data_IF_935736511292
#
_entry.id   IF_935736511292
#
_cell.length_a   1.000
_cell.length_b   1.000
_cell.length_c   1.000
_cell.angle_alpha   90.00
_cell.angle_beta   90.00
_cell.angle_gamma   90.00
#
_symmetry.space_group_name_H-M   'P 1'
#
loop_
_entity.id
_entity.type
_entity.pdbx_description
1 polymer ?
#
# COMPACT_ATOMS: atom_id res chain seq x y z
N UNK A 1 -51.12 21.39 -1.83
CA UNK A 1 -49.66 20.52 -2.58
C UNK A 1 -49.97 19.12 -2.07
N UNK A 2 -50.28 18.88 -1.03
CA UNK A 2 -49.86 17.72 0.10
C UNK A 2 -50.79 16.16 -0.98
N UNK A 3 -52.04 16.80 -2.02
CA UNK A 3 -53.29 15.26 -2.74
C UNK A 3 -52.02 14.70 -4.10
N UNK A 4 -51.05 15.63 -4.92
CA UNK A 4 -50.25 15.27 -5.81
C UNK A 4 -49.09 14.83 -5.81
N UNK A 5 -48.13 14.63 -4.42
CA UNK A 5 -47.60 13.81 -4.06
C UNK A 5 -48.20 12.22 -3.50
N UNK A 6 -49.02 12.46 -3.56
CA UNK A 6 -49.54 10.99 -2.62
C UNK A 6 -50.15 10.12 -3.87
N UNK A 7 -50.68 10.96 -5.05
CA UNK A 7 -51.00 10.53 -6.35
C UNK A 7 -49.47 9.56 -7.18
N UNK A 8 -48.41 10.78 -7.10
CA UNK A 8 -47.27 10.01 -7.70
C UNK A 8 -46.57 9.26 -7.07
N UNK A 9 -46.75 9.00 -5.66
CA UNK A 9 -46.44 7.47 -4.86
C UNK A 9 -47.06 6.57 -5.03
N UNK A 10 -48.15 6.69 -5.54
CA UNK A 10 -49.04 5.56 -6.04
C UNK A 10 -49.00 4.93 -7.20
N UNK A 11 -48.57 5.66 -8.30
CA UNK A 11 -48.09 5.73 -9.58
C UNK A 11 -46.83 4.82 -9.52
N UNK A 12 -45.91 5.35 -8.99
CA UNK A 12 -44.32 4.69 -9.12
C UNK A 12 -44.77 3.35 -8.58
N UNK A 13 -45.57 3.07 -7.30
CA UNK A 13 -45.67 1.40 -6.79
C UNK A 13 -46.24 0.69 -7.60
N UNK A 14 -47.29 1.28 -8.65
CA UNK A 14 -48.08 0.24 -9.51
C UNK A 14 -47.35 0.11 -10.65
N UNK A 15 -46.63 0.70 -11.00
CA UNK A 15 -45.43 0.86 -12.21
C UNK A 15 -44.29 -0.39 -11.56
N UNK A 16 -43.75 -0.30 -10.52
CA UNK A 16 -42.91 -1.48 -9.75
C UNK A 16 -43.81 -2.81 -10.01
N UNK A 17 -45.10 -3.13 -9.34
CA UNK A 17 -45.30 -4.23 -8.98
C UNK A 17 -45.64 -5.08 -10.85
N UNK A 18 -46.10 -4.25 -11.91
CA UNK A 18 -46.32 -4.56 -13.02
C UNK A 18 -45.07 -4.75 -13.54
N UNK A 19 -43.70 -4.18 -13.34
CA UNK A 19 -42.29 -4.21 -13.95
C UNK A 19 -41.88 -5.70 -13.05
N UNK A 20 -41.99 -6.46 -11.52
CA UNK A 20 -42.00 -7.06 -11.30
C UNK A 20 -42.59 -8.60 -11.38
N UNK A 21 -43.88 -8.66 -11.96
CA UNK A 21 -44.87 -9.54 -12.70
C UNK A 21 -44.22 -10.15 -13.83
N UNK A 22 -43.62 -8.77 -14.76
CA UNK A 22 -43.47 -9.69 -16.01
C UNK A 22 -42.10 -10.28 -15.85
N UNK A 23 -41.43 -9.51 -14.83
CA UNK A 23 -39.69 -10.26 -14.99
C UNK A 23 -39.96 -12.13 -14.03
N UNK A 24 -40.95 -11.86 -13.45
CA UNK A 24 -41.24 -13.25 -12.62
C UNK A 24 -41.57 -14.31 -14.21
N UNK A 25 -42.22 -13.89 -14.74
CA UNK A 25 -43.35 -14.74 -15.53
C UNK A 25 -42.34 -15.21 -16.91
N UNK A 26 -41.34 -14.16 -17.09
CA UNK A 26 -40.17 -13.92 -18.45
C UNK A 26 -38.98 -15.26 -17.35
N UNK A 27 -38.91 -15.33 -15.88
CA UNK A 27 -37.88 -16.16 -15.10
C UNK A 27 -38.09 -17.74 -15.84
N UNK A 28 -40.22 -17.84 -15.30
CA UNK A 28 -40.40 -19.21 -14.92
C UNK A 28 -39.97 -20.10 -16.27
N UNK A 29 -40.87 -18.96 -17.65
CA UNK A 29 -40.71 -19.37 -19.17
C UNK A 29 -39.09 -20.55 -19.45
N UNK A 30 -38.14 -19.68 -18.92
CA UNK A 30 -36.41 -20.07 -19.18
C UNK A 30 -36.58 -21.10 -18.40
N UNK A 31 -36.95 -22.00 -17.39
CA UNK A 31 -36.44 -22.82 -16.47
C UNK A 31 -37.14 -23.75 -16.65
N UNK A 32 -38.17 -23.99 -17.69
CA UNK A 32 -38.52 -25.27 -17.70
C UNK A 32 -38.17 -26.19 -18.75
N UNK A 33 -38.11 -27.54 -17.84
CA UNK A 33 -37.11 -28.45 -19.08
C UNK A 33 -37.82 -28.70 -20.07
N UNK A 34 -37.49 -28.16 -20.83
CA UNK A 34 -38.21 -29.11 -22.65
C UNK A 34 -37.83 -30.72 -22.86
N UNK A 35 -37.68 -32.08 -22.92
CA UNK A 35 -37.59 -32.87 -24.00
C UNK A 35 -37.83 -34.07 -23.03
N UNK A 36 -39.24 -34.38 -23.54
CA UNK A 36 -39.01 -36.27 -23.46
C UNK A 36 -37.67 -37.04 -24.03
N UNK A 37 -37.59 -37.92 -23.66
CA UNK A 37 -36.64 -39.27 -24.18
C UNK A 37 -36.96 -39.70 -25.09
N UNK A 38 -36.59 -39.55 -26.25
CA UNK A 38 -36.85 -40.61 -27.33
C UNK A 38 -36.89 -41.93 -26.90
N UNK A 39 -38.20 -42.93 -27.68
CA UNK A 39 -38.10 -44.25 -27.77
C UNK A 39 -36.98 -45.09 -27.41
N UNK A 40 -35.86 -45.80 -26.95
CA UNK A 40 -34.86 -46.59 -26.89
C UNK A 40 -35.70 -47.67 -27.95
N UNK A 41 -35.10 -47.79 -29.18
CA UNK A 41 -35.21 -48.85 -30.03
C UNK A 41 -34.19 -50.32 -29.30
N UNK A 42 -34.82 -51.42 -28.97
CA UNK A 42 -34.48 -51.88 -28.44
C UNK A 42 -33.33 -53.14 -29.43
N UNK A 43 -31.99 -53.28 -29.08
CA UNK A 43 -31.57 -54.20 -29.70
C UNK A 43 -29.48 -53.85 -29.91
N UNK A 44 -29.01 -53.81 -28.82
CA UNK A 44 -27.25 -53.78 -28.51
C UNK A 44 -26.88 -54.43 -27.68
N UNK A 45 -26.42 -55.29 -27.32
CA UNK A 45 -26.06 -56.04 -26.05
C UNK A 45 -24.69 -55.75 -26.04
N UNK A 46 -24.43 -54.65 -25.25
CA UNK A 46 -23.16 -54.25 -25.03
C UNK A 46 -21.74 -55.07 -25.38
N UNK A 47 -20.98 -55.26 -25.48
CA UNK A 47 -19.58 -55.53 -25.89
C UNK A 47 -18.93 -55.55 -24.66
N UNK A 48 -18.56 -57.10 -23.60
CA UNK A 48 -18.19 -56.93 -22.21
C UNK A 48 -16.80 -56.54 -22.25
N UNK A 49 -16.35 -56.19 -23.58
CA UNK A 49 -14.62 -55.72 -24.18
C UNK A 49 -14.53 -54.40 -23.72
N UNK A 50 -15.44 -53.23 -23.57
CA UNK A 50 -15.11 -51.75 -23.19
C UNK A 50 -15.71 -51.55 -22.05
N UNK A 51 -15.46 -52.23 -21.20
CA UNK A 51 -16.18 -51.99 -19.66
C UNK A 51 -14.94 -51.53 -19.16
N UNK A 52 -14.20 -50.37 -19.21
CA UNK A 52 -13.25 -49.99 -17.81
C UNK A 52 -11.55 -50.30 -18.37
N UNK A 53 -11.98 -49.07 -18.82
CA UNK A 53 -10.58 -48.44 -19.23
C UNK A 53 -10.36 -47.43 -17.56
N UNK A 54 -10.33 -48.01 -16.53
CA UNK A 54 -9.76 -47.13 -15.82
C UNK A 54 -8.95 -45.76 -15.78
N UNK A 55 -8.95 -44.88 -16.29
CA UNK A 55 -7.51 -43.67 -16.59
C UNK A 55 -7.12 -44.34 -15.11
N UNK A 56 -5.49 -44.36 -15.27
CA UNK A 56 -5.14 -45.03 -14.08
C UNK A 56 -4.27 -43.66 -14.05
N UNK A 57 -5.14 -43.12 -12.47
CA UNK A 57 -4.24 -42.00 -12.28
C UNK A 57 -2.69 -42.17 -12.06
N UNK A 58 -1.99 -40.92 -13.01
CA UNK A 58 -1.02 -41.01 -13.13
C UNK A 58 -0.31 -40.95 -11.51
N UNK A 59 0.51 -41.44 -10.67
CA UNK A 59 0.86 -41.20 -8.98
C UNK A 59 2.05 -39.49 -9.62
N UNK A 60 1.63 -38.42 -8.97
CA UNK A 60 2.12 -37.11 -9.23
C UNK A 60 3.37 -37.70 -9.10
N UNK A 61 4.59 -37.13 -10.46
CA UNK A 61 5.64 -37.40 -9.80
C UNK A 61 6.49 -36.35 -9.12
N UNK A 62 7.07 -36.68 -8.35
CA UNK A 62 8.04 -36.12 -6.99
C UNK A 62 7.95 -34.74 -6.85
N UNK A 63 7.95 -33.81 -5.89
CA UNK A 63 8.12 -32.28 -5.91
C UNK A 63 9.09 -32.00 -7.09
N UNK A 64 9.35 -31.28 -7.67
CA UNK A 64 10.51 -30.70 -8.43
C UNK A 64 11.25 -29.82 -7.47
N UNK A 65 12.97 -29.21 -7.37
CA UNK A 65 13.23 -28.78 -7.04
C UNK A 65 12.77 -27.28 -6.68
N UNK A 66 12.36 -26.96 -7.67
CA UNK A 66 11.78 -25.03 -7.50
C UNK A 66 10.12 -25.43 -6.41
N UNK A 67 9.74 -26.06 -6.80
CA UNK A 67 8.64 -26.30 -6.30
C UNK A 67 9.12 -26.87 -4.19
N UNK A 68 9.96 -27.74 -4.07
CA UNK A 68 10.68 -28.18 -2.99
C UNK A 68 10.87 -26.90 -2.19
N UNK A 69 11.91 -25.91 -3.21
CA UNK A 69 12.44 -24.80 -2.69
C UNK A 69 11.37 -23.49 -2.27
N UNK A 70 10.16 -23.79 -3.01
CA UNK A 70 9.48 -22.97 -2.69
C UNK A 70 8.20 -23.10 -1.48
N UNK A 71 8.32 -24.35 -1.29
CA UNK A 71 7.29 -24.92 -0.14
C UNK A 71 8.58 -24.72 1.34
N UNK A 72 9.78 -25.44 1.35
CA UNK A 72 10.57 -24.43 2.29
C UNK A 72 10.74 -22.94 2.47
N UNK A 73 10.76 -22.19 1.66
CA UNK A 73 10.58 -20.65 1.65
C UNK A 73 9.78 -20.18 2.30
N UNK A 74 8.31 -20.85 1.81
CA UNK A 74 6.93 -20.46 2.38
C UNK A 74 7.27 -21.26 4.21
N UNK A 75 6.92 -22.27 4.47
CA UNK A 75 7.30 -23.09 5.38
C UNK A 75 8.07 -21.78 6.00
N UNK A 76 9.12 -21.27 6.40
CA UNK A 76 9.85 -21.06 7.53
C UNK A 76 9.45 -19.57 7.24
N UNK A 77 9.52 -18.62 6.17
CA UNK A 77 9.00 -17.40 6.11
C UNK A 77 7.73 -17.17 6.45
N UNK A 78 6.73 -18.16 6.84
CA UNK A 78 5.17 -17.96 7.16
C UNK A 78 5.31 -17.82 8.73
N UNK A 79 6.54 -18.24 9.95
CA UNK A 79 6.39 -18.01 11.06
C UNK A 79 6.56 -16.83 11.75
N UNK A 80 7.55 -15.91 10.36
CA UNK A 80 7.18 -14.38 11.17
C UNK A 80 6.20 -13.53 10.43
N UNK A 81 5.24 -14.06 9.45
CA UNK A 81 4.06 -12.92 9.22
C UNK A 81 2.87 -13.26 10.58
N UNK A 82 2.30 -12.17 10.35
CA UNK A 82 1.10 -11.89 11.37
C UNK A 82 -0.18 -11.86 10.41
N UNK A 83 -1.18 -12.10 11.41
CA UNK A 83 -2.49 -11.46 10.51
C UNK A 83 -2.79 -10.11 11.56
N UNK A 84 -3.02 -9.33 11.19
CA UNK A 84 -3.83 -7.90 12.01
C UNK A 84 -5.07 -7.79 11.61
N UNK A 85 -5.78 -7.65 12.94
CA UNK A 85 -6.86 -7.04 13.09
C UNK A 85 -7.07 -5.78 13.82
N UNK A 86 -8.36 -5.09 12.97
CA UNK A 86 -8.48 -3.44 14.01
C UNK A 86 -9.76 -3.59 14.31
N UNK A 87 -10.00 -3.04 15.71
CA UNK A 87 -11.40 -2.59 15.79
C UNK A 87 -12.07 -1.09 15.77
N UNK A 88 -12.91 -0.74 16.51
CA UNK A 88 -13.77 0.69 16.47
C UNK A 88 -14.71 0.36 17.58
N UNK A 89 -14.44 1.17 18.73
CA UNK A 89 -15.61 1.16 19.66
C UNK A 89 -17.01 2.35 19.29
N UNK A 90 -17.83 1.09 18.97
CA UNK A 90 -18.87 2.43 18.71
C UNK A 90 -20.05 1.60 20.24
N UNK A 91 -20.50 3.27 20.72
CA UNK A 91 -21.25 3.43 21.57
C UNK A 91 -23.10 3.20 20.98
N UNK A 92 -23.63 2.76 21.33
CA UNK A 92 -25.18 2.65 21.16
C UNK A 92 -25.58 3.62 21.59
N UNK A 93 -26.44 5.02 21.31
CA UNK A 93 -26.80 5.80 21.56
C UNK A 93 -28.24 5.52 22.88
N UNK A 94 -29.07 4.41 22.69
CA UNK A 94 -30.05 3.97 23.88
C UNK A 94 -29.65 3.23 24.57
N UNK A 95 -28.62 2.45 24.39
CA UNK A 95 -28.38 1.56 26.08
C UNK A 95 -26.79 2.08 26.35
N UNK A 96 -25.49 3.00 26.11
CA UNK A 96 -24.96 3.38 26.38
C UNK A 96 -23.36 2.46 26.25
N UNK A 97 -24.10 1.49 25.46
CA UNK A 97 -22.89 -0.20 25.70
C UNK A 97 -22.05 0.37 24.71
N UNK A 98 -20.70 0.41 24.82
CA UNK A 98 -19.51 0.33 23.95
C UNK A 98 -19.41 -1.06 23.36
N UNK A 99 -19.82 -0.90 22.21
CA UNK A 99 -19.22 -2.47 21.26
C UNK A 99 -17.92 -2.04 20.39
N UNK A 100 -17.24 -2.96 20.71
CA UNK A 100 -15.92 -3.14 19.81
C UNK A 100 -16.89 -3.81 18.37
N UNK A 101 -16.18 -3.18 17.29
CA UNK A 101 -16.75 -3.90 15.71
C UNK A 101 -15.33 -3.60 15.09
N UNK A 102 -15.39 -5.03 14.26
CA UNK A 102 -13.91 -4.84 13.17
C UNK A 102 -14.30 -3.88 12.17
N UNK A 103 -12.93 -3.46 12.25
CA UNK A 103 -12.65 -1.94 10.94
C UNK A 103 -11.79 -2.55 10.11
N UNK A 104 -11.01 -3.37 10.34
CA UNK A 104 -10.46 -3.87 8.78
C UNK A 104 -9.14 -5.04 9.46
N UNK A 105 -9.09 -5.39 8.19
CA UNK A 105 -7.40 -6.73 8.40
C UNK A 105 -6.73 -6.40 7.65
N UNK A 106 -5.66 -6.63 8.08
CA UNK A 106 -4.12 -7.26 7.21
C UNK A 106 -3.05 -7.94 7.29
N UNK A 107 -1.63 -7.85 6.99
CA UNK A 107 -0.65 -8.74 7.03
C UNK A 107 0.06 -7.61 7.77
N UNK A 108 1.04 -8.42 8.33
CA UNK A 108 2.30 -7.55 8.68
C UNK A 108 4.03 -8.60 9.26
N UNK A 109 4.35 -8.25 9.41
CA UNK A 109 5.66 -9.35 9.98
C UNK A 109 6.23 -8.97 11.09
N UNK A 110 7.46 -10.03 11.65
CA UNK A 110 8.09 -9.93 12.94
C UNK A 110 8.95 -9.15 12.50
N UNK A 111 9.15 -8.02 13.36
CA UNK A 111 10.71 -7.40 12.88
C UNK A 111 12.01 -7.50 13.68
N UNK A 112 11.47 -7.45 15.00
CA UNK A 112 12.75 -8.01 15.92
C UNK A 112 12.05 -9.29 17.26
N UNK A 113 12.91 -9.51 17.71
CA UNK A 113 12.66 -10.57 19.35
C UNK A 113 12.36 -9.59 20.41
N UNK A 114 11.98 -8.42 20.30
CA UNK A 114 11.80 -7.57 20.92
C UNK A 114 9.77 -7.45 20.68
N UNK A 115 9.49 -7.71 19.79
CA UNK A 115 7.76 -8.12 19.61
C UNK A 115 7.46 -6.51 18.60
N UNK A 116 8.22 -6.17 17.48
CA UNK A 116 7.76 -5.06 16.72
C UNK A 116 7.41 -6.01 16.05
N UNK A 117 6.28 -5.42 14.79
CA UNK A 117 5.84 -5.60 14.02
C UNK A 117 5.48 -4.60 13.19
N UNK A 118 5.87 -4.80 11.89
CA UNK A 118 5.48 -3.92 10.50
C UNK A 118 4.74 -4.25 9.71
N UNK A 119 3.68 -3.62 9.44
CA UNK A 119 2.85 -3.27 8.75
C UNK A 119 2.78 -1.75 7.70
N UNK A 120 1.36 -1.75 7.00
CA UNK A 120 1.14 -0.67 6.43
C UNK A 120 -0.13 0.02 7.67
N UNK A 121 -0.03 1.75 7.07
CA UNK A 121 -0.51 2.08 8.18
C UNK A 121 -1.98 2.43 7.75
N UNK A 122 -1.55 2.61 6.83
CA UNK A 122 -3.88 1.79 6.46
C UNK A 122 -4.33 0.67 6.57
N UNK A 123 -3.75 -0.16 7.15
CA UNK A 123 -4.44 -1.27 7.98
C UNK A 123 -4.94 -0.86 9.19
N UNK A 124 -3.76 -0.26 10.01
CA UNK A 124 -4.22 0.41 11.10
C UNK A 124 -4.52 1.61 11.93
N UNK A 125 -4.31 2.83 10.69
CA UNK A 125 -5.52 3.92 10.84
C UNK A 125 -6.62 3.91 11.02
N UNK A 126 -7.29 4.84 11.79
CA UNK A 126 -8.39 4.70 12.09
C UNK A 126 -9.39 3.60 12.60
N UNK A 127 -8.70 2.94 13.86
CA UNK A 127 -9.03 2.19 14.59
C UNK A 127 -8.39 2.48 15.99
N UNK A 128 -9.47 1.97 17.46
CA UNK A 128 -9.31 2.36 18.80
C UNK A 128 -8.47 1.59 19.38
N UNK A 129 -8.62 -0.21 18.55
CA UNK A 129 -7.74 -1.03 19.26
C UNK A 129 -7.12 -2.08 17.94
N UNK A 130 -5.96 -2.42 18.35
CA UNK A 130 -5.64 -4.06 17.16
C UNK A 130 -5.54 -4.84 18.09
N UNK A 131 -4.87 -6.17 16.97
CA UNK A 131 -4.26 -7.03 17.58
C UNK A 131 -3.77 -7.94 16.46
N UNK A 132 -2.96 -8.70 17.23
CA UNK A 132 -1.59 -9.09 15.88
C UNK A 132 -1.67 -10.83 16.90
N UNK A 133 -2.36 -11.26 15.18
CA UNK A 133 -2.10 -13.02 15.70
C UNK A 133 -0.70 -13.53 14.83
N UNK A 134 0.29 -14.56 15.61
CA UNK A 134 1.02 -15.38 15.32
C UNK A 134 0.95 -16.29 15.17
N UNK A 135 0.64 -17.22 14.15
CA UNK A 135 0.28 -18.49 14.82
C UNK A 135 -1.22 -18.60 14.80
N UNK A 136 -1.74 -19.71 16.11
CA UNK A 136 -2.80 -19.61 16.80
C UNK A 136 -3.05 -18.39 17.44
N UNK A 137 -2.13 -17.69 18.32
CA UNK A 137 -2.18 -17.08 19.24
C UNK A 137 -2.31 -15.26 19.19
N UNK A 138 -3.81 -15.17 19.55
CA UNK A 138 -3.90 -13.61 19.12
C UNK A 138 -3.08 -12.57 20.82
N UNK A 139 -2.47 -11.52 20.00
CA UNK A 139 -1.46 -10.80 20.94
C UNK A 139 -2.36 -8.82 20.92
N UNK A 140 -2.89 -8.46 22.14
CA UNK A 140 -2.87 -7.01 22.23
C UNK A 140 -1.81 -6.40 21.29
N UNK A 141 -2.21 -5.40 20.59
CA UNK A 141 -1.07 -4.40 19.82
C UNK A 141 -1.32 -3.74 20.81
N UNK A 142 0.31 -2.37 20.46
CA UNK A 142 0.11 -1.14 20.53
C UNK A 142 0.93 -0.07 19.64
N UNK A 143 0.31 1.07 18.87
CA UNK A 143 0.92 1.49 18.08
C UNK A 143 2.34 2.31 18.36
N UNK A 144 3.50 1.86 17.66
CA UNK A 144 4.70 2.48 18.40
C UNK A 144 4.66 3.83 17.58
N UNK A 145 4.47 4.13 16.26
CA UNK A 145 4.16 4.59 15.35
C UNK A 145 4.51 4.81 13.66
N UNK A 146 4.02 5.82 12.92
CA UNK A 146 3.45 5.56 11.63
C UNK A 146 4.68 6.72 11.14
N UNK A 147 4.67 6.46 9.67
CA UNK A 147 5.48 6.91 8.37
C UNK A 147 4.52 7.14 7.43
N UNK A 148 3.58 7.86 7.71
CA UNK A 148 2.07 8.22 6.79
C UNK A 148 2.54 7.52 4.83
N UNK A 149 3.48 8.96 4.83
CA UNK A 149 4.24 9.22 3.49
C UNK A 149 4.81 8.11 2.89
N UNK A 150 5.20 7.04 3.12
CA UNK A 150 5.51 5.50 3.16
C UNK A 150 4.79 4.23 3.22
N UNK A 151 3.36 4.40 3.66
CA UNK A 151 2.53 3.74 4.29
C UNK A 151 3.03 2.69 5.05
N UNK A 152 3.77 3.11 6.21
CA UNK A 152 4.60 2.29 6.68
C UNK A 152 4.02 2.23 8.33
N UNK A 153 3.76 1.42 8.97
CA UNK A 153 3.52 1.49 10.68
C UNK A 153 4.26 0.42 11.59
N UNK A 154 4.60 0.51 12.49
CA UNK A 154 5.15 -0.27 13.65
C UNK A 154 4.20 -0.56 14.75
N UNK A 155 3.56 -1.59 15.13
CA UNK A 155 3.08 -2.31 16.14
C UNK A 155 4.17 -2.83 17.29
N UNK A 156 3.52 -2.70 18.59
CA UNK A 156 4.43 -3.56 19.67
C UNK A 156 3.42 -4.53 20.11
N UNK A 157 4.02 -5.70 20.51
CA UNK A 157 3.11 -7.08 21.25
C UNK A 157 4.04 -7.64 22.08
N UNK A 158 3.28 -7.94 23.09
CA UNK A 158 3.92 -8.50 24.43
C UNK A 158 3.78 -9.72 23.73
N UNK A 159 5.05 -10.41 23.11
CA UNK A 159 4.92 -12.07 22.86
C UNK A 159 5.79 -12.90 23.68
N UNK A 160 5.74 -14.00 23.86
CA UNK A 160 7.43 -15.16 24.33
C UNK A 160 7.92 -15.22 22.99
N UNK A 161 9.28 -14.74 23.52
CA UNK A 161 10.18 -14.61 22.29
C UNK A 161 10.57 -16.07 21.50
N UNK A 162 10.26 -17.12 21.65
CA UNK A 162 10.28 -18.10 20.92
C UNK A 162 9.24 -18.07 20.14
N UNK A 163 8.32 -17.00 20.03
CA UNK A 163 7.36 -17.39 18.78
C UNK A 163 7.82 -15.91 18.13
N UNK A 164 8.16 -14.70 18.48
CA UNK A 164 9.13 -13.57 17.98
C UNK A 164 10.11 -14.39 16.71
N UNK A 165 10.07 -14.75 15.84
CA UNK A 165 11.11 -15.06 14.53
C UNK A 165 10.93 -13.97 13.50
N UNK A 166 12.02 -13.05 13.39
CA UNK A 166 12.50 -12.01 12.89
C UNK A 166 12.87 -12.37 10.96
N UNK A 167 12.43 -11.86 9.93
CA UNK A 167 12.83 -12.16 8.90
C UNK A 167 14.12 -11.75 8.29
N UNK A 168 14.80 -12.45 7.53
CA UNK A 168 15.73 -12.06 7.42
C UNK A 168 16.29 -10.50 6.34
N UNK A 169 16.57 -9.73 6.78
CA UNK A 169 16.19 -8.51 5.37
C UNK A 169 17.61 -8.79 4.63
N UNK A 170 16.90 -8.58 3.08
CA UNK A 170 18.04 -8.26 1.86
C UNK A 170 18.47 -6.91 2.08
N UNK A 171 17.56 -6.41 0.46
CA UNK A 171 18.17 -5.22 0.20
C UNK A 171 17.39 -5.01 -1.18
N UNK A 172 17.33 -3.69 -1.57
CA UNK A 172 16.25 -3.19 -2.79
C UNK A 172 17.35 -2.61 -3.80
N UNK A 173 18.29 -1.70 -3.28
CA UNK A 173 19.15 -1.41 -4.27
C UNK A 173 19.84 -2.11 -5.31
N UNK A 174 20.06 -3.20 -5.12
CA UNK A 174 20.50 -4.06 -6.40
C UNK A 174 19.53 -5.29 -6.62
N UNK A 175 17.95 -4.69 -6.59
CA UNK A 175 17.05 -5.58 -7.45
C UNK A 175 16.74 -5.60 -9.07
N UNK A 176 16.79 -6.36 -10.06
CA UNK A 176 17.02 -6.02 -11.05
C UNK A 176 14.97 -7.05 -11.77
N UNK A 177 14.74 -6.14 -12.63
CA UNK A 177 13.37 -6.68 -13.65
C UNK A 177 13.63 -8.22 -13.55
N UNK A 178 12.57 -8.55 -13.66
CA UNK A 178 12.67 -10.14 -14.05
C UNK A 178 13.17 -11.53 -12.98
N UNK A 179 13.70 -10.50 -11.53
CA UNK A 179 13.89 -11.24 -10.54
C UNK A 179 12.30 -12.12 -9.63
N UNK A 180 12.88 -13.35 -9.41
CA UNK A 180 11.33 -13.75 -8.66
C UNK A 180 11.40 -13.25 -7.53
N UNK A 181 10.25 -13.07 -6.81
CA UNK A 181 9.55 -12.04 -5.59
C UNK A 181 8.35 -13.49 -5.24
N UNK A 182 8.27 -13.31 -3.96
CA UNK A 182 6.82 -14.29 -3.05
C UNK A 182 6.53 -13.24 -2.39
N UNK A 183 5.13 -12.94 -2.71
CA UNK A 183 4.43 -12.32 -1.28
C UNK A 183 3.64 -13.34 -0.65
N UNK A 184 3.75 -13.04 0.80
CA UNK A 184 3.20 -13.85 1.82
C UNK A 184 1.97 -12.81 2.27
N UNK A 185 1.25 -13.29 3.21
CA UNK A 185 -0.24 -12.50 3.83
C UNK A 185 -0.67 -13.43 4.56
N UNK A 186 -1.34 -13.11 5.35
CA UNK A 186 -2.54 -14.40 6.44
C UNK A 186 -4.24 -12.89 5.89
N UNK A 187 -4.97 -13.55 4.77
CA UNK A 187 -5.90 -11.91 4.47
C UNK A 187 -6.98 -12.85 5.27
N UNK A 188 -7.46 -13.57 5.93
CA UNK A 188 -8.46 -14.39 6.89
C UNK A 188 -8.01 -14.34 8.72
N UNK A 189 -6.67 -14.48 8.63
CA UNK A 189 -5.95 -15.30 10.22
C UNK A 189 -6.61 -16.87 10.16
N UNK A 190 -6.74 -17.64 9.22
CA UNK A 190 -7.11 -18.64 8.89
C UNK A 190 -6.08 -19.76 8.40
N UNK A 191 -5.52 -19.19 7.06
CA UNK A 191 -4.62 -20.07 6.67
C UNK A 191 -3.41 -18.21 5.92
N UNK A 192 -2.40 -19.13 5.82
CA UNK A 192 -1.24 -17.74 5.17
C UNK A 192 -1.49 -18.37 3.40
N UNK A 193 -1.21 -17.29 2.80
CA UNK A 193 -1.67 -16.87 1.37
C UNK A 193 0.04 -17.38 1.09
N UNK A 194 0.24 -18.16 0.26
CA UNK A 194 1.40 -17.33 -0.68
C UNK A 194 1.35 -17.21 -2.33
N UNK A 195 1.91 -16.06 -2.74
CA UNK A 195 1.79 -15.69 -4.39
C UNK A 195 2.85 -15.45 -4.78
N UNK A 196 3.59 -15.98 -5.92
CA UNK A 196 4.54 -15.59 -6.75
C UNK A 196 4.91 -14.88 -7.97
N UNK A 197 5.28 -13.79 -8.08
CA UNK A 197 6.09 -13.01 -9.15
C UNK A 197 7.38 -12.48 -9.56
N UNK A 198 7.42 -11.87 -9.92
CA UNK A 198 8.66 -10.92 -10.62
C UNK A 198 8.82 -9.81 -10.04
N UNK A 199 9.98 -9.00 -10.10
CA UNK A 199 9.83 -7.64 -9.89
C UNK A 199 9.70 -7.05 -11.24
N UNK A 200 8.59 -6.54 -11.55
CA UNK A 200 8.29 -5.70 -12.83
C UNK A 200 8.63 -4.40 -13.56
N UNK A 201 8.94 -3.91 -12.24
CA UNK A 201 9.37 -2.36 -12.39
C UNK A 201 9.87 -2.09 -11.23
N UNK A 202 10.83 -1.21 -11.59
CA UNK A 202 11.53 -0.40 -9.94
C UNK A 202 11.34 1.11 -10.58
N UNK A 203 11.44 2.01 -9.11
CA UNK A 203 12.06 3.24 -9.53
C UNK A 203 10.03 4.20 -9.59
N UNK A 204 8.99 3.79 -9.37
CA UNK A 204 7.58 4.01 -9.94
C UNK A 204 7.52 4.58 -8.53
N UNK A 205 6.26 6.21 -8.61
CA UNK A 205 5.46 6.52 -7.91
C UNK A 205 4.31 5.63 -8.11
N UNK A 206 3.77 6.26 -7.05
CA UNK A 206 2.09 5.63 -6.54
C UNK A 206 1.69 6.55 -5.44
N UNK A 207 0.32 6.49 -5.67
CA UNK A 207 -0.81 7.17 -4.34
C UNK A 207 -0.93 6.17 -3.68
N UNK A 208 -1.06 5.75 -2.43
CA UNK A 208 -1.01 4.82 -1.27
C UNK A 208 -2.59 5.15 -1.27
N UNK A 209 -3.24 4.39 -0.99
CA UNK A 209 -4.94 4.13 0.01
C UNK A 209 -4.88 5.62 0.85
N UNK A 210 -4.20 5.48 1.37
CA UNK A 210 -4.07 7.21 2.20
C UNK A 210 -3.71 8.45 1.77
N UNK A 211 -3.90 8.64 0.44
CA UNK A 211 -3.74 9.27 -0.47
C UNK A 211 -2.09 9.88 -0.21
N UNK A 212 -1.47 9.15 -0.11
CA UNK A 212 0.36 9.63 -0.08
C UNK A 212 0.84 9.42 -1.27
N UNK A 213 1.82 10.37 -1.38
CA UNK A 213 2.71 9.84 -2.42
C UNK A 213 3.72 9.06 -2.29
N UNK A 214 3.64 7.98 -2.50
CA UNK A 214 5.70 6.95 -1.95
C UNK A 214 6.08 6.67 -3.58
N UNK A 215 7.46 7.19 -3.12
CA UNK A 215 8.17 7.24 -4.30
C UNK A 215 9.30 5.89 -4.46
N UNK A 216 9.83 5.19 -5.45
CA UNK A 216 10.61 4.49 -5.80
C UNK A 216 10.18 3.25 -5.28
N UNK A 217 8.84 2.98 -5.17
CA UNK A 217 8.25 1.37 -4.83
C UNK A 217 8.56 0.46 -5.97
N UNK A 218 8.98 -0.70 -5.79
CA UNK A 218 9.15 -2.15 -6.13
C UNK A 218 7.70 -2.43 -6.95
N UNK A 219 7.84 -2.72 -8.20
CA UNK A 219 6.32 -2.99 -8.67
C UNK A 219 6.40 -4.53 -9.42
N UNK A 220 5.40 -5.48 -8.85
CA UNK A 220 5.67 -6.89 -8.95
C UNK A 220 4.25 -7.23 -9.74
N UNK A 221 4.60 -8.35 -10.38
CA UNK A 221 2.98 -9.10 -10.95
C UNK A 221 2.75 -10.26 -9.66
N UNK A 222 3.88 -10.65 -8.83
CA UNK A 222 2.45 -11.45 -7.86
C UNK A 222 1.51 -10.45 -7.47
N UNK A 223 0.35 -11.77 -6.73
CA UNK A 223 -0.71 -11.23 -6.55
C UNK A 223 -0.91 -10.53 -5.26
N UNK A 224 -1.13 -9.05 -5.54
CA UNK A 224 -1.29 -8.77 -4.25
C UNK A 224 -3.00 -8.03 -4.15
N UNK A 225 -3.45 -8.83 -2.64
CA UNK A 225 -5.36 -8.68 -2.48
C UNK A 225 -5.29 -7.74 -1.50
N UNK A 226 -6.44 -7.32 -0.95
CA UNK A 226 -6.71 -6.96 -0.01
C UNK A 226 -6.11 -8.41 1.22
N UNK A 227 -5.28 -8.29 2.41
CA UNK A 227 -5.32 -9.12 3.11
C UNK A 227 -3.71 -9.71 3.24
N UNK A 228 -2.52 -9.41 1.92
CA UNK A 228 -1.30 -9.32 1.64
C UNK A 228 -0.70 -8.09 2.24
N UNK A 229 -1.69 -7.13 1.83
CA UNK A 229 -1.40 -5.45 2.48
C UNK A 229 -0.15 -5.71 3.62
N UNK A 230 0.55 -5.17 3.96
CA UNK A 230 1.37 -5.02 5.41
C UNK A 230 2.31 -6.41 5.76
N UNK A 231 1.94 -7.32 4.81
CA UNK A 231 3.07 -8.71 4.39
C UNK A 231 4.52 -8.54 3.86
N UNK A 232 5.13 -9.52 3.77
CA UNK A 232 6.76 -9.33 2.99
C UNK A 232 6.60 -9.44 1.59
N UNK A 233 7.07 -8.84 1.08
CA UNK A 233 7.77 -9.50 -0.27
C UNK A 233 8.92 -9.82 -0.25
N UNK A 234 9.41 -11.42 -0.70
CA UNK A 234 10.72 -11.91 -0.46
C UNK A 234 11.49 -12.47 -1.70
N UNK A 235 12.23 -12.14 -1.26
CA UNK A 235 13.51 -12.79 -2.89
C UNK A 235 13.83 -14.63 -2.53
N UNK A 236 14.31 -14.99 -3.70
CA UNK A 236 14.54 -16.34 -3.81
C UNK A 236 14.87 -16.90 -2.86
N UNK A 237 15.76 -16.21 -1.80
CA UNK A 237 16.52 -16.52 -0.45
C UNK A 237 15.86 -16.77 0.49
N UNK A 238 14.74 -16.20 0.96
CA UNK A 238 13.68 -15.82 1.52
C UNK A 238 13.86 -14.52 2.72
N UNK A 239 14.73 -13.53 1.75
CA UNK A 239 14.95 -12.04 2.48
C UNK A 239 13.59 -11.29 1.83
N UNK A 240 13.83 -10.49 2.66
CA UNK A 240 13.01 -9.18 2.94
C UNK A 240 13.50 -8.44 1.57
N UNK A 241 12.61 -8.34 0.88
CA UNK A 241 13.06 -6.97 -0.28
C UNK A 241 12.07 -5.81 -0.13
N UNK A 242 10.72 -6.37 0.13
CA UNK A 242 9.72 -5.10 0.50
C UNK A 242 8.75 -5.51 1.20
N UNK A 243 7.95 -3.96 1.38
CA UNK A 243 6.65 -4.61 2.18
C UNK A 243 5.40 -4.28 1.17
N UNK A 244 4.72 -4.97 0.94
CA UNK A 244 3.53 -5.14 -0.16
C UNK A 244 2.13 -3.84 0.79
N UNK A 245 1.90 -3.14 -0.43
CA UNK A 245 1.11 -2.10 -0.19
C UNK A 245 -0.10 -1.63 -0.56
N UNK A 246 0.04 -1.43 -1.87
CA UNK A 246 -0.73 -1.07 -2.86
C UNK A 246 -0.98 -2.01 -3.83
N UNK A 247 -2.39 -2.27 -4.60
CA UNK A 247 -2.12 -3.10 -6.09
C UNK A 247 -3.28 -1.40 -7.02
N UNK A 248 -2.52 -1.38 -8.20
CA UNK A 248 -3.75 -0.48 -9.55
C UNK A 248 -4.85 -1.51 -9.82
N UNK A 249 -5.46 -1.29 -9.67
CA UNK A 249 -6.96 -1.93 -9.68
C UNK A 249 -8.16 -1.45 -9.98
N UNK A 250 -8.65 -0.58 -11.24
CA UNK A 250 -9.91 -0.38 -11.18
C UNK A 250 -11.38 -0.75 -10.34
N UNK A 251 -11.08 -2.63 -10.47
CA UNK A 251 -11.94 -3.10 -9.37
C UNK A 251 -11.53 -3.18 -7.75
N UNK A 252 -10.52 -3.24 -7.68
CA UNK A 252 -10.19 -3.20 -5.99
C UNK A 252 -9.87 -4.99 -5.85
N UNK A 253 -9.76 -5.75 -7.55
CA UNK A 253 -8.76 -7.00 -7.27
C UNK A 253 -7.46 -7.04 -8.14
N UNK A 254 -6.33 -7.90 -8.04
CA UNK A 254 -4.84 -7.49 -8.48
C UNK A 254 -5.16 -7.61 -9.77
N UNK A 255 -4.76 -7.19 -10.68
CA UNK A 255 -4.78 -6.95 -11.66
C UNK A 255 -3.14 -7.44 -12.67
N UNK A 256 -2.38 -8.18 -11.78
CA UNK A 256 -0.87 -8.15 -12.01
C UNK A 256 -0.32 -6.99 -12.01
N UNK A 257 -0.44 -6.34 -11.14
CA UNK A 257 0.56 -5.33 -10.86
C UNK A 257 0.04 -4.70 -9.15
N UNK A 258 1.09 -5.10 -9.00
CA UNK A 258 1.22 -4.81 -7.26
C UNK A 258 2.15 -4.10 -6.94
N UNK A 259 2.41 -3.70 -5.90
CA UNK A 259 3.42 -2.70 -5.61
C UNK A 259 3.94 -2.56 -4.30
N UNK A 260 4.98 -2.64 -3.41
CA UNK A 260 5.47 -2.74 -2.18
C UNK A 260 6.72 -1.41 -2.19
N UNK A 261 6.58 -0.89 -0.66
CA UNK A 261 7.88 -0.47 -0.25
C UNK A 261 9.29 -1.10 -0.15
N UNK A 262 10.08 -0.49 -0.55
CA UNK A 262 11.68 -1.06 -0.78
C UNK A 262 11.80 -1.42 0.82
N UNK A 263 12.42 -2.34 0.82
CA UNK A 263 13.30 -3.01 2.28
C UNK A 263 14.18 -1.79 2.47
N UNK A 264 15.03 -1.19 2.01
CA UNK A 264 15.81 -0.06 2.00
C UNK A 264 15.40 0.81 2.91
N UNK A 265 14.57 1.18 2.27
CA UNK A 265 13.04 2.60 2.79
C UNK A 265 12.52 1.71 3.95
N UNK A 266 12.14 0.74 4.50
CA UNK A 266 11.68 -0.22 5.66
C UNK A 266 13.05 0.11 6.80
N UNK A 267 13.85 -0.61 6.62
CA UNK A 267 15.09 -0.36 6.93
C UNK A 267 15.73 0.58 8.02
N UNK A 268 15.30 1.99 7.06
CA UNK A 268 15.73 3.23 7.68
C UNK A 268 14.51 3.64 8.63
N UNK A 269 13.20 3.30 8.01
CA UNK A 269 12.23 4.32 8.74
C UNK A 269 11.82 3.33 10.12
N UNK A 270 11.72 2.00 10.00
CA UNK A 270 11.34 1.54 11.27
C UNK A 270 12.18 1.35 12.62
N UNK A 271 13.60 1.20 12.41
CA UNK A 271 14.26 2.07 13.48
C UNK A 271 14.04 3.05 14.13
N UNK A 272 13.78 4.17 13.41
CA UNK A 272 13.26 5.57 13.99
C UNK A 272 11.95 6.08 14.36
N UNK A 273 11.06 5.11 13.67
CA UNK A 273 9.79 4.63 14.46
C UNK A 273 9.57 4.14 15.83
N UNK A 274 10.24 3.05 16.18
CA UNK A 274 10.47 2.54 17.09
C UNK A 274 11.42 3.65 18.65
N UNK A 275 12.51 4.50 18.12
CA UNK A 275 12.78 5.22 18.68
C UNK A 275 12.39 6.52 19.11
N UNK A 276 11.54 6.63 17.99
CA UNK A 276 11.09 8.13 18.07
C UNK A 276 9.43 8.18 18.08
N UNK A 277 9.15 7.37 17.99
CA UNK A 277 7.82 7.18 17.40
C UNK A 277 7.27 7.82 16.21
N UNK A 278 8.22 8.49 15.58
CA UNK A 278 7.68 9.02 13.96
C UNK A 278 9.36 9.58 13.50
N UNK A 279 9.04 9.72 12.05
CA UNK A 279 10.58 9.51 11.66
C UNK A 279 10.59 11.51 11.57
N UNK A 280 11.84 11.46 11.58
CA UNK A 280 12.60 12.82 11.81
C UNK A 280 13.16 12.79 10.55
N UNK A 281 12.31 13.80 9.34
CA UNK A 281 11.66 14.16 8.02
C UNK A 281 13.50 15.47 8.30
N UNK A 282 14.67 15.34 7.31
CA UNK A 282 15.30 16.48 7.24
C UNK A 282 14.57 17.30 6.99
N UNK A 283 15.18 19.34 6.87
CA UNK A 283 14.55 19.95 6.36
C UNK A 283 15.70 20.86 5.90
N UNK A 284 15.26 21.65 4.57
CA UNK A 284 16.42 22.62 4.40
C UNK A 284 16.22 24.17 4.76
N UNK A 285 14.87 24.20 5.82
CA UNK A 285 14.53 25.60 6.16
C UNK A 285 14.07 26.53 5.05
N UNK A 286 12.77 26.27 4.77
CA UNK A 286 12.34 27.04 4.23
C UNK A 286 10.55 26.85 4.03
N UNK A 287 9.66 27.87 3.49
CA UNK A 287 8.35 27.67 3.30
C UNK A 287 8.33 27.51 2.43
N UNK A 288 7.34 27.16 1.80
CA UNK A 288 6.65 27.23 0.76
C UNK A 288 5.20 27.64 0.38
N UNK A 289 4.32 27.93 -0.79
CA UNK A 289 2.88 28.24 -1.28
C UNK A 289 2.69 27.48 -2.27
N UNK A 290 2.54 26.42 -2.26
CA UNK A 290 1.32 25.56 -3.52
C UNK A 290 1.02 26.20 -4.97
N UNK A 291 -0.16 27.30 -4.21
CA UNK A 291 -0.77 28.06 -5.19
C UNK A 291 -0.46 29.45 -5.66
N UNK A 292 1.24 30.08 -4.74
CA UNK A 292 2.11 30.91 -5.04
C UNK A 292 3.10 30.21 -6.39
N UNK A 293 3.40 28.97 -5.60
CA UNK A 293 4.41 28.57 -6.22
C UNK A 293 3.64 28.10 -7.59
N UNK A 294 2.58 27.49 -7.94
CA UNK A 294 1.81 27.27 -9.83
C UNK A 294 2.09 28.79 -10.54
N UNK A 295 1.70 29.56 -9.72
CA UNK A 295 1.47 30.79 -10.31
C UNK A 295 2.60 31.43 -10.71
N UNK A 296 3.74 31.39 -10.50
CA UNK A 296 4.76 31.88 -10.83
C UNK A 296 5.84 31.02 -11.21
N UNK A 297 5.68 30.10 -11.25
CA UNK A 297 6.91 28.89 -12.21
C UNK A 297 5.70 29.10 -13.83
N UNK A 298 4.36 28.67 -13.65
CA UNK A 298 3.88 29.09 -14.90
C UNK A 298 4.16 30.12 -15.92
N UNK A 299 4.01 31.43 -15.15
CA UNK A 299 4.29 32.75 -15.45
C UNK A 299 5.96 32.81 -16.00
N UNK A 300 6.59 32.45 -15.24
CA UNK A 300 8.23 31.90 -16.01
C UNK A 300 8.44 30.97 -16.60
N UNK A 301 7.17 30.00 -17.28
CA UNK A 301 7.92 29.03 -17.92
C UNK A 301 8.78 27.92 -17.51
N UNK A 302 8.51 27.72 -15.89
CA UNK A 302 9.72 26.73 -15.69
C UNK A 302 8.79 26.02 -14.41
N UNK A 303 9.62 24.58 -14.74
CA UNK A 303 8.98 23.58 -13.50
C UNK A 303 9.61 23.85 -12.06
N UNK A 304 9.67 23.87 -11.31
CA UNK A 304 10.16 23.67 -9.76
C UNK A 304 8.87 24.28 -8.26
N UNK A 305 9.69 24.43 -7.30
CA UNK A 305 9.09 24.54 -6.38
C UNK A 305 9.72 26.01 -5.69
N UNK A 306 8.99 27.18 -5.82
CA UNK A 306 9.00 28.42 -5.24
C UNK A 306 9.27 28.62 -3.79
N UNK A 307 10.44 29.27 -3.54
CA UNK A 307 10.62 29.40 -2.11
C UNK A 307 9.66 30.96 -1.52
N UNK A 308 8.86 30.24 -1.23
CA UNK A 308 8.05 31.76 0.08
C UNK A 308 8.67 32.22 0.76
N UNK A 309 9.64 31.80 1.97
CA UNK A 309 10.36 31.99 3.08
C UNK A 309 11.34 31.48 3.35
N UNK A 310 12.86 31.90 3.91
CA UNK A 310 13.83 31.35 4.29
C UNK A 310 14.15 32.04 5.51
N UNK A 311 14.14 30.68 6.46
CA UNK A 311 14.43 31.04 8.14
C UNK A 311 15.76 31.33 8.23
N UNK A 312 15.55 31.85 9.77
CA UNK A 312 17.24 32.19 9.85
C UNK A 312 18.00 31.35 10.54
N UNK A 313 19.20 31.34 10.34
CA UNK A 313 20.15 29.62 11.08
C UNK A 313 20.11 28.51 10.39
N UNK A 314 19.00 28.67 8.96
CA UNK A 314 19.03 26.72 8.47
C UNK A 314 20.03 26.84 7.26
N UNK A 315 20.22 25.73 6.55
CA UNK A 315 21.03 25.28 5.56
C UNK A 315 20.19 26.14 4.42
N UNK A 316 19.60 26.52 4.20
CA UNK A 316 19.11 27.47 3.22
C UNK A 316 19.62 28.95 3.49
N UNK A 317 19.46 29.25 4.12
CA UNK A 317 19.86 30.89 4.92
C UNK A 317 21.85 30.86 4.64
N UNK A 318 22.28 29.65 5.18
CA UNK A 318 23.81 29.40 4.76
C UNK A 318 24.12 29.68 3.41
N UNK A 319 23.64 28.72 2.38
CA UNK A 319 23.66 28.57 1.12
C UNK A 319 23.01 29.24 0.09
N UNK A 320 22.87 30.61 0.87
CA UNK A 320 22.54 32.43 -0.08
C UNK A 320 21.22 31.82 -0.35
N UNK A 321 20.31 31.03 -0.12
CA UNK A 321 19.15 30.67 -0.88
C UNK A 321 17.97 31.82 -0.54
N UNK A 322 17.20 32.69 -1.32
CA UNK A 322 16.16 33.31 -1.03
C UNK A 322 14.64 32.98 -1.22
N UNK A 323 14.05 33.99 -0.24
CA UNK A 323 12.51 33.70 -0.72
C UNK A 323 12.07 34.57 -1.28
N UNK A 324 10.66 34.55 -1.44
CA UNK A 324 9.89 35.32 -2.19
C UNK A 324 9.66 36.95 -1.74
N UNK A 325 9.82 38.07 -1.89
CA UNK A 325 9.24 39.35 -1.43
C UNK A 325 8.44 39.98 -2.25
N UNK A 326 7.87 40.86 -1.27
CA UNK A 326 6.57 41.91 -2.05
C UNK A 326 7.02 43.42 -2.06
N UNK A 327 7.41 43.74 -3.34
CA UNK A 327 7.80 45.02 -3.48
C UNK A 327 7.13 46.19 -2.94
N UNK A 328 7.78 47.80 -2.31
CA UNK A 328 6.61 48.70 -2.09
C UNK A 328 5.52 48.92 -3.09
N UNK A 329 5.44 48.76 -3.95
CA UNK A 329 4.57 48.91 -5.15
C UNK A 329 3.42 47.55 -5.59
N UNK A 330 3.66 46.26 -4.21
CA UNK A 330 2.74 45.23 -4.34
C UNK A 330 3.02 44.43 -4.86
N UNK A 331 4.27 44.50 -5.88
CA UNK A 331 3.92 43.55 -6.67
C UNK A 331 5.30 42.93 -6.28
N UNK A 332 4.80 40.93 -6.55
CA UNK A 332 5.61 40.01 -6.16
C UNK A 332 6.88 39.89 -6.97
N UNK A 333 8.51 39.80 -6.02
CA UNK A 333 9.67 39.71 -6.70
C UNK A 333 9.82 38.40 -6.09
N UNK A 334 9.84 37.40 -7.11
CA UNK A 334 9.99 35.85 -6.89
C UNK A 334 11.47 35.65 -6.32
N UNK A 335 11.43 35.00 -4.92
CA UNK A 335 12.50 34.05 -4.95
C UNK A 335 13.18 32.89 -5.50
N UNK A 336 14.00 32.05 -4.97
CA UNK A 336 14.59 31.04 -5.96
C UNK A 336 13.56 30.12 -5.67
N UNK A 337 13.58 29.65 -7.22
CA UNK A 337 12.43 28.17 -7.55
C UNK A 337 13.56 27.06 -7.47
N UNK A 338 13.47 25.91 -6.43
CA UNK A 338 14.30 24.71 -6.60
C UNK A 338 13.69 23.86 -7.91
N UNK A 339 14.75 23.64 -8.79
CA UNK A 339 14.15 22.51 -9.90
C UNK A 339 14.54 20.95 -9.68
N UNK A 340 15.90 21.45 -8.92
CA UNK A 340 16.47 19.83 -8.76
C UNK A 340 17.28 19.40 -7.25
N UNK A 341 17.13 18.49 -6.48
CA UNK A 341 17.82 18.02 -5.73
C UNK A 341 18.44 16.79 -5.94
N UNK A 342 19.92 16.83 -5.78
CA UNK A 342 21.45 16.15 -6.57
C UNK A 342 20.60 15.49 -7.73
N UNK A 343 20.42 16.35 -8.91
CA UNK A 343 20.34 16.40 -10.20
C UNK A 343 19.10 15.40 -10.40
N UNK A 344 17.86 15.13 -9.64
CA UNK A 344 16.46 14.51 -9.71
C UNK A 344 15.79 15.92 -9.88
N UNK A 345 14.86 15.62 -10.88
CA UNK A 345 14.14 16.58 -10.86
C UNK A 345 12.87 17.24 -9.61
N UNK A 346 12.57 18.19 -9.39
CA UNK A 346 11.43 18.68 -8.44
C UNK A 346 10.79 19.17 -9.06
N UNK A 347 9.13 18.89 -9.09
CA UNK A 347 8.37 19.32 -9.85
C UNK A 347 7.05 20.07 -8.97
N UNK A 348 7.11 19.53 -7.70
CA UNK A 348 5.85 19.89 -6.47
C UNK A 348 6.25 19.70 -5.23
N UNK A 349 5.89 20.66 -4.35
CA UNK A 349 6.68 20.54 -2.92
C UNK A 349 6.78 19.05 -2.54
N UNK A 350 5.25 17.80 -2.61
CA UNK A 350 5.10 16.97 -2.33
C UNK A 350 6.50 16.42 -2.88
N UNK A 351 6.81 16.05 -4.33
CA UNK A 351 8.05 15.91 -4.88
C UNK A 351 9.41 16.04 -3.96
N UNK A 352 9.55 17.41 -3.70
CA UNK A 352 10.63 17.66 -2.74
C UNK A 352 10.87 17.56 -1.52
N UNK A 353 9.35 16.57 -0.62
CA UNK A 353 9.33 16.58 0.54
C UNK A 353 9.46 14.87 0.59
N UNK A 354 9.55 14.75 -0.85
CA UNK A 354 9.13 12.75 -0.50
C UNK A 354 10.55 12.60 -1.03
N UNK A 355 12.04 13.47 -1.44
CA UNK A 355 12.53 13.22 -1.92
C UNK A 355 14.02 13.62 -0.59
N UNK A 356 13.39 14.38 0.18
CA UNK A 356 13.94 14.98 0.96
C UNK A 356 14.39 13.59 2.31
N UNK A 357 12.65 13.18 2.13
CA UNK A 357 13.14 11.77 3.13
C UNK A 357 13.93 10.66 3.28
N UNK A 358 14.26 10.88 2.01
CA UNK A 358 15.55 9.61 1.72
C UNK A 358 16.88 10.12 2.15
N UNK A 359 16.57 11.20 2.88
CA UNK A 359 18.11 11.93 3.73
C UNK A 359 18.02 11.99 5.21
N UNK A 360 18.95 12.29 6.13
CA UNK A 360 19.21 12.64 7.40
C UNK A 360 19.20 13.68 7.64
N UNK A 361 19.41 14.54 8.92
CA UNK A 361 19.21 15.30 9.51
C UNK A 361 21.15 15.44 9.79
N UNK A 362 21.34 16.66 9.00
CA UNK A 362 23.44 16.59 8.87
C UNK A 362 23.74 16.38 7.38
N UNK A 363 23.15 15.95 6.67
CA UNK A 363 23.53 15.53 5.22
C UNK A 363 23.86 16.70 3.86
N UNK A 364 24.07 16.88 3.15
CA UNK A 364 24.27 17.99 2.68
C UNK A 364 23.77 17.58 1.10
N UNK A 365 23.31 18.17 0.74
CA UNK A 365 22.13 17.90 -0.88
C UNK A 365 22.58 19.16 -1.74
N UNK A 366 22.91 19.02 -3.28
CA UNK A 366 22.98 19.98 -3.94
C UNK A 366 21.52 20.00 -4.53
N UNK A 367 21.10 21.58 -4.25
CA UNK A 367 19.92 22.03 -5.13
C UNK A 367 20.46 22.77 -6.41
N UNK A 368 19.61 22.24 -7.30
CA UNK A 368 19.70 23.38 -8.24
C UNK A 368 18.38 24.50 -8.20
N UNK A 369 18.78 25.63 -8.23
CA UNK A 369 17.75 26.85 -7.91
C UNK A 369 17.91 27.31 -8.69
N UNK A 370 16.56 28.45 -9.28
CA UNK A 370 16.70 28.78 -10.50
C UNK A 370 16.11 30.36 -9.63
N UNK A 371 17.05 31.57 -10.23
CA UNK A 371 16.65 33.19 -9.48
C UNK A 371 17.36 34.05 -10.82
N UNK A 372 16.46 34.96 -11.15
CA UNK A 372 16.70 35.95 -12.02
C UNK A 372 17.62 35.54 -13.36
N UNK A 373 16.47 34.57 -14.16
CA UNK A 373 16.78 33.83 -15.72
C UNK A 373 17.77 33.10 -15.71
N UNK A 374 18.76 32.66 -14.50
CA UNK A 374 19.54 31.91 -14.36
C UNK A 374 19.34 30.40 -13.36
N UNK A 375 20.10 29.24 -13.63
CA UNK A 375 20.07 28.22 -12.71
C UNK A 375 21.56 28.19 -11.90
N UNK A 376 21.58 27.95 -10.84
CA UNK A 376 22.65 27.85 -9.65
C UNK A 376 22.20 26.04 -8.92
N UNK A 377 23.95 26.16 -8.86
CA UNK A 377 23.92 24.56 -7.60
C UNK A 377 24.22 25.21 -6.42
N UNK A 378 23.36 25.20 -5.67
CA UNK A 378 23.63 25.47 -4.20
C UNK A 378 24.01 24.16 -3.14
N UNK A 379 24.74 24.17 -2.38
CA UNK A 379 25.06 23.08 -1.51
C UNK A 379 23.99 23.04 0.21
N UNK A 380 23.27 22.68 0.47
CA UNK A 380 22.20 23.25 1.38
C UNK A 380 22.72 21.70 2.46
N UNK A 381 22.40 21.79 3.90
CA UNK A 381 22.98 21.33 4.89
C UNK A 381 22.17 21.26 5.84
N UNK A 382 21.70 19.88 5.53
CA UNK A 382 20.10 19.81 6.12
C UNK A 382 19.81 19.55 7.74
N UNK A 383 19.22 19.97 8.22
CA UNK A 383 18.86 19.87 9.75
C UNK A 383 17.71 19.13 10.10
N UNK A 384 17.63 19.15 11.35
CA UNK A 384 16.26 18.49 11.74
C UNK A 384 15.48 19.46 12.27
N UNK A 385 13.65 18.78 11.77
CA UNK A 385 13.12 20.46 12.12
C UNK A 385 12.82 20.55 13.58
N UNK A 386 12.76 22.25 13.94
CA UNK A 386 12.97 22.62 15.02
C UNK A 386 11.63 22.53 16.05
#
# INVERSE_FOLDING_TARGET
MRLRSRLLFLASLAVGVVLGLFVSTGLQRALSPSSAPPEATAGATPDPATAGAQRAVAVSPGLDAEERHTIDLFKDASRSVAFITTQVERVDYWSRNVFEVPAGSGSGFVWDDRGHVVTNVHVVQDSDSQKVTLGDVSYDARTVGFARDQDLAVLRIDAPREKLVPLRLGTSAGLLVGQKVYAIGNPFGLDFTLTTGIVSALGRTIQSAGNATIFDVVQTDAAINPGNSGGPLLDSAGRLIGVNTAIYSPSGASAGIGFAVPVDTVSRIVPELITHGRVVRPVIGVAFDDRLSVAVTRRLGIEGVLIREVYEGTGAAAAGLQGTEVDRRGRVVPGDVIQEIDGKPVRSTSDLLGRLGSYKPGDTVTLTAFRDGRARKVQVKLRAPQ
#
